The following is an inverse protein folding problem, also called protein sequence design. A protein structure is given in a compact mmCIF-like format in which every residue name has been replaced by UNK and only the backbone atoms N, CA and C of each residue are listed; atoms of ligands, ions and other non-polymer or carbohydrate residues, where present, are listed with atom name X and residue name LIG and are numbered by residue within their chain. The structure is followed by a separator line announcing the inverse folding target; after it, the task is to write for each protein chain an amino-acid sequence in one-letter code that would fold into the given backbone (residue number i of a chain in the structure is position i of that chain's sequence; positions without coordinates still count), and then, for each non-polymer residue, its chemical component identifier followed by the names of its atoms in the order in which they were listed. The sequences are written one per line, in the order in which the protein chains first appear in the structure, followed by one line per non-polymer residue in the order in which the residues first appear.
data_IF_176061213142
#
_entry.id   IF_176061213142
#
_cell.length_a   1.000
_cell.length_b   1.000
_cell.length_c   1.000
_cell.angle_alpha   90.00
_cell.angle_beta   90.00
_cell.angle_gamma   90.00
#
_symmetry.space_group_name_H-M   'P 1'
#
loop_
_entity.id
_entity.type
_entity.pdbx_description
1 polymer ?
#
# COMPACT_ATOMS: atom_id res chain seq x y z
N UNK A 1 14.06 -70.68 34.64
CA UNK A 1 13.35 -72.03 34.75
C UNK A 1 13.79 -72.94 32.84
N UNK A 2 14.71 -73.87 33.13
CA UNK A 2 14.91 -74.92 32.00
C UNK A 2 14.94 -73.99 30.36
N UNK A 3 16.03 -74.59 29.51
CA UNK A 3 16.57 -75.88 29.78
C UNK A 3 17.02 -76.16 28.47
N UNK A 4 18.67 -76.47 28.53
CA UNK A 4 19.43 -76.56 27.78
C UNK A 4 19.36 -78.28 26.96
N UNK A 5 19.27 -78.65 25.94
CA UNK A 5 20.67 -79.40 25.30
C UNK A 5 20.77 -79.74 24.18
N UNK A 6 22.32 -80.11 23.94
CA UNK A 6 22.91 -80.01 23.00
C UNK A 6 22.41 -81.74 21.92
N UNK A 7 22.71 -81.54 20.70
CA UNK A 7 23.23 -82.70 19.63
C UNK A 7 24.07 -82.60 18.78
N UNK A 8 25.59 -83.44 18.84
CA UNK A 8 25.31 -84.19 18.35
C UNK A 8 26.44 -84.30 16.93
N UNK A 9 27.66 -84.18 16.73
CA UNK A 9 28.11 -84.46 15.20
C UNK A 9 28.00 -85.83 14.63
N UNK A 10 28.18 -86.05 14.00
CA UNK A 10 28.70 -87.29 13.49
C UNK A 10 29.52 -87.17 11.93
N UNK A 11 31.11 -87.54 12.85
CA UNK A 11 32.18 -88.50 12.25
C UNK A 11 32.26 -88.36 10.45
N UNK A 12 33.43 -88.54 9.99
CA UNK A 12 34.27 -88.25 8.76
C UNK A 12 34.07 -89.96 7.86
N UNK A 13 33.74 -89.56 6.76
CA UNK A 13 34.14 -90.64 5.88
C UNK A 13 35.92 -90.32 5.16
N UNK A 14 36.39 -90.71 5.10
CA UNK A 14 37.71 -90.92 4.10
C UNK A 14 37.33 -91.31 2.74
N UNK A 15 37.64 -91.44 2.57
CA UNK A 15 37.69 -91.67 0.85
C UNK A 15 38.40 -91.20 0.06
N UNK A 16 39.66 -92.20 -0.25
CA UNK A 16 40.97 -92.07 -1.12
C UNK A 16 40.89 -91.02 -2.51
N UNK A 17 41.84 -90.57 -2.24
CA UNK A 17 42.50 -89.16 -3.87
C UNK A 17 42.58 -90.11 -5.02
N UNK A 18 42.25 -90.41 -5.98
CA UNK A 18 42.79 -90.38 -7.20
C UNK A 18 43.40 -89.16 -7.70
N UNK A 19 44.64 -89.37 -8.02
CA UNK A 19 45.40 -88.02 -8.80
C UNK A 19 45.03 -88.45 -9.95
N UNK A 20 44.62 -87.64 -10.83
CA UNK A 20 44.32 -87.19 -11.97
C UNK A 20 45.16 -85.93 -12.48
N UNK A 21 46.06 -86.11 -12.89
CA UNK A 21 46.73 -84.97 -13.70
C UNK A 21 46.01 -84.24 -15.07
N UNK A 22 45.65 -83.24 -13.51
CA UNK A 22 44.55 -81.96 -14.74
C UNK A 22 45.92 -80.99 -15.27
N UNK A 23 45.83 -80.99 -16.57
CA UNK A 23 47.13 -80.03 -17.41
C UNK A 23 45.91 -78.77 -17.05
N UNK A 24 47.21 -77.94 -16.80
CA UNK A 24 46.90 -76.44 -16.37
C UNK A 24 46.83 -75.44 -17.23
N UNK A 25 45.88 -75.82 -18.30
CA UNK A 25 45.53 -74.62 -19.19
C UNK A 25 45.21 -72.94 -18.11
N UNK A 26 46.29 -72.56 -18.62
CA UNK A 26 46.43 -71.13 -18.35
C UNK A 26 45.83 -70.10 -18.53
N UNK A 27 44.65 -69.36 -18.08
CA UNK A 27 43.54 -68.93 -18.10
C UNK A 27 43.97 -67.30 -18.92
N UNK A 28 44.38 -67.65 -20.55
CA UNK A 28 44.50 -66.36 -21.16
C UNK A 28 44.07 -65.51 -20.73
N UNK A 29 45.46 -64.70 -20.61
CA UNK A 29 45.06 -63.52 -19.51
C UNK A 29 44.23 -62.51 -20.14
N UNK A 30 43.23 -62.41 -20.00
CA UNK A 30 42.23 -60.87 -20.39
C UNK A 30 43.02 -59.46 -20.11
N UNK A 31 43.54 -59.44 -20.98
CA UNK A 31 44.60 -57.98 -20.98
C UNK A 31 43.93 -56.72 -19.77
N UNK A 32 44.60 -56.53 -19.21
CA UNK A 32 44.12 -55.34 -18.26
C UNK A 32 43.15 -54.05 -19.04
N UNK A 33 43.99 -53.65 -20.61
CA UNK A 33 43.61 -53.01 -21.29
C UNK A 33 41.64 -53.61 -22.18
N UNK A 34 41.21 -54.75 -22.32
CA UNK A 34 40.31 -54.69 -22.66
C UNK A 34 38.87 -54.59 -21.32
N UNK A 35 39.56 -54.48 -20.20
CA UNK A 35 38.73 -53.97 -18.47
C UNK A 35 38.38 -52.89 -18.95
N UNK A 36 39.75 -52.08 -18.91
CA UNK A 36 39.86 -50.79 -19.26
C UNK A 36 38.97 -50.18 -20.44
N UNK A 37 38.82 -50.40 -21.53
CA UNK A 37 38.09 -49.85 -22.76
C UNK A 37 36.56 -50.32 -22.37
N UNK A 38 36.16 -51.71 -21.44
CA UNK A 38 34.54 -52.37 -21.15
C UNK A 38 34.03 -51.20 -20.23
N UNK A 39 35.01 -51.00 -19.41
CA UNK A 39 34.61 -49.60 -17.98
C UNK A 39 34.31 -48.13 -18.71
N UNK A 40 35.41 -48.01 -19.91
CA UNK A 40 35.41 -46.82 -20.45
C UNK A 40 34.40 -46.80 -21.21
N UNK A 41 33.67 -47.37 -22.09
CA UNK A 41 32.68 -47.89 -22.77
C UNK A 41 31.48 -47.51 -21.98
N UNK A 42 31.32 -47.74 -20.59
CA UNK A 42 30.18 -47.73 -19.85
C UNK A 42 30.13 -46.13 -19.43
N UNK A 43 31.44 -46.03 -18.61
CA UNK A 43 31.68 -44.23 -18.16
C UNK A 43 31.26 -43.36 -18.83
N UNK A 44 31.53 -44.15 -20.48
CA UNK A 44 31.56 -42.69 -21.43
C UNK A 44 29.76 -43.20 -21.93
N UNK A 45 29.33 -43.53 -22.34
CA UNK A 45 27.50 -43.94 -22.30
C UNK A 45 26.90 -43.42 -21.48
N UNK A 46 27.42 -43.16 -19.94
CA UNK A 46 26.39 -42.66 -18.92
C UNK A 46 26.20 -41.06 -18.97
N UNK A 47 28.26 -40.59 -19.07
CA UNK A 47 28.57 -39.15 -19.36
C UNK A 47 27.62 -38.50 -20.68
N UNK A 48 27.56 -39.62 -21.66
CA UNK A 48 27.30 -38.74 -23.18
C UNK A 48 25.56 -38.90 -22.94
N UNK A 49 25.20 -39.79 -22.49
CA UNK A 49 23.78 -39.37 -21.94
C UNK A 49 23.31 -38.35 -21.55
N UNK A 50 23.86 -37.57 -20.22
CA UNK A 50 23.71 -36.50 -19.66
C UNK A 50 24.46 -35.18 -19.99
N UNK A 51 25.29 -35.29 -21.12
CA UNK A 51 25.83 -34.11 -21.74
C UNK A 51 24.68 -32.74 -22.13
N UNK A 52 23.35 -32.94 -22.73
CA UNK A 52 22.07 -32.61 -23.28
C UNK A 52 21.67 -31.91 -22.00
N UNK A 53 21.52 -32.81 -21.03
CA UNK A 53 21.23 -32.03 -19.64
C UNK A 53 21.78 -31.00 -19.20
N UNK A 54 23.21 -31.26 -19.20
CA UNK A 54 24.30 -30.33 -18.48
C UNK A 54 24.60 -29.18 -19.36
N UNK A 55 24.73 -29.43 -20.73
CA UNK A 55 24.22 -28.37 -21.53
C UNK A 55 23.08 -27.42 -21.75
N UNK A 56 21.62 -27.98 -21.63
CA UNK A 56 20.96 -27.44 -21.54
C UNK A 56 20.82 -26.29 -20.37
N UNK A 57 21.23 -27.07 -19.00
CA UNK A 57 21.16 -26.04 -17.79
C UNK A 57 22.29 -25.38 -17.71
N UNK A 58 23.43 -25.47 -18.42
CA UNK A 58 24.21 -24.77 -18.33
C UNK A 58 23.77 -23.38 -19.49
N UNK A 59 23.08 -23.49 -20.34
CA UNK A 59 22.44 -22.63 -21.24
C UNK A 59 21.13 -22.16 -20.98
N UNK A 60 20.42 -22.34 -19.79
CA UNK A 60 19.37 -21.86 -18.62
C UNK A 60 19.72 -20.92 -17.40
N UNK A 61 20.88 -21.70 -16.95
CA UNK A 61 22.11 -20.75 -15.75
C UNK A 61 22.62 -19.24 -16.39
N UNK A 62 23.23 -19.80 -17.99
CA UNK A 62 23.50 -18.34 -18.82
C UNK A 62 22.47 -17.59 -19.30
N UNK A 63 21.88 -18.11 -19.26
CA UNK A 63 19.76 -17.03 -20.03
C UNK A 63 19.39 -16.41 -18.97
N UNK A 64 20.04 -17.05 -17.51
CA UNK A 64 19.34 -16.12 -16.23
C UNK A 64 20.27 -15.19 -15.50
N UNK A 65 21.28 -15.54 -15.84
CA UNK A 65 22.54 -14.49 -15.47
C UNK A 65 22.53 -13.39 -16.50
N UNK A 66 21.96 -13.31 -17.90
CA UNK A 66 22.12 -12.69 -19.08
C UNK A 66 20.83 -12.18 -18.35
N UNK A 67 19.48 -12.24 -17.88
CA UNK A 67 18.43 -11.48 -17.79
C UNK A 67 18.92 -10.77 -16.86
N UNK A 68 19.63 -11.16 -16.19
CA UNK A 68 19.16 -10.38 -14.48
C UNK A 68 20.45 -9.29 -14.53
N UNK A 69 21.49 -9.52 -15.56
CA UNK A 69 22.69 -8.53 -15.89
C UNK A 69 22.45 -7.67 -16.54
N UNK A 70 21.73 -7.95 -17.45
CA UNK A 70 21.76 -7.10 -19.00
C UNK A 70 20.89 -5.41 -18.66
N UNK A 71 21.57 -4.21 -18.84
CA UNK A 71 21.03 -2.97 -18.53
C UNK A 71 19.81 -2.40 -19.85
N UNK A 72 19.70 -3.69 -20.58
CA UNK A 72 18.35 -3.59 -21.30
C UNK A 72 17.24 -3.72 -20.09
N UNK A 73 17.48 -4.61 -19.36
CA UNK A 73 16.13 -4.69 -18.46
C UNK A 73 16.41 -3.78 -16.99
N UNK A 74 17.35 -2.98 -17.06
CA UNK A 74 17.03 -2.31 -16.07
C UNK A 74 16.27 -0.92 -16.31
N UNK A 75 15.33 -0.74 -15.23
CA UNK A 75 14.29 0.46 -15.18
C UNK A 75 15.18 1.62 -15.37
N UNK A 76 14.43 2.31 -16.53
CA UNK A 76 15.17 3.89 -17.24
C UNK A 76 14.06 4.49 -16.74
N UNK A 77 12.32 4.08 -17.34
CA UNK A 77 11.33 5.00 -17.33
C UNK A 77 10.35 4.95 -16.14
N UNK A 78 9.67 5.62 -15.82
CA UNK A 78 9.05 5.58 -14.64
C UNK A 78 8.05 6.76 -14.47
N UNK A 79 6.79 6.36 -15.57
CA UNK A 79 5.65 6.67 -15.65
C UNK A 79 4.81 6.64 -14.25
N UNK A 80 4.53 7.88 -13.59
CA UNK A 80 3.18 7.96 -12.73
C UNK A 80 1.95 8.59 -13.06
N UNK A 81 0.50 7.83 -12.75
CA UNK A 81 -0.48 8.04 -12.98
C UNK A 81 -1.30 8.41 -11.84
N UNK A 82 -1.89 9.27 -11.74
CA UNK A 82 -2.67 9.78 -10.52
C UNK A 82 -4.04 9.31 -11.43
N UNK A 83 -5.01 8.88 -10.63
CA UNK A 83 -6.25 8.25 -10.80
C UNK A 83 -7.20 8.80 -9.70
N UNK A 84 -8.52 9.62 -10.12
CA UNK A 84 -9.36 9.81 -9.30
C UNK A 84 -9.61 9.00 -8.30
N UNK A 85 -10.06 9.41 -7.05
CA UNK A 85 -11.10 8.87 -6.00
C UNK A 85 -12.16 8.26 -6.71
N UNK A 86 -12.31 6.57 -6.30
CA UNK A 86 -14.18 5.94 -6.89
C UNK A 86 -14.72 6.33 -5.40
N UNK A 87 -16.19 6.79 -6.14
CA UNK A 87 -17.31 7.39 -5.01
C UNK A 87 -17.46 5.87 -4.38
N UNK A 88 -17.49 6.27 -2.86
CA UNK A 88 -17.89 5.03 -2.11
C UNK A 88 -19.47 4.67 -2.88
N UNK A 89 -18.87 2.86 -2.66
CA UNK A 89 -20.01 2.44 -2.83
C UNK A 89 -19.55 1.34 -4.36
N UNK A 90 -18.49 1.35 -5.14
CA UNK A 90 -18.12 0.37 -6.51
C UNK A 90 -17.34 -0.67 -6.08
N UNK A 91 -17.95 -1.49 -5.99
CA UNK A 91 -17.11 -3.08 -5.78
C UNK A 91 -15.50 -3.00 -6.38
N UNK A 92 -14.71 -3.50 -5.67
CA UNK A 92 -12.75 -3.55 -5.62
C UNK A 92 -13.16 -4.66 -7.78
N UNK A 93 -13.09 -3.32 -8.38
CA UNK A 93 -12.51 -3.92 -9.76
C UNK A 93 -11.41 -3.44 -10.23
N UNK A 94 -10.44 -4.46 -10.34
CA UNK A 94 -9.04 -3.87 -11.46
C UNK A 94 -8.99 -2.47 -11.96
N UNK A 95 -8.03 -1.97 -11.50
CA UNK A 95 -7.91 -0.29 -12.09
C UNK A 95 -8.01 -0.14 -13.95
N UNK A 96 -8.63 -0.92 -14.13
CA UNK A 96 -8.53 -1.62 -16.09
C UNK A 96 -9.71 -0.47 -16.32
N UNK A 97 -10.02 0.71 -15.78
CA UNK A 97 -10.86 1.53 -16.36
C UNK A 97 -11.28 3.04 -15.95
N UNK A 98 -9.66 3.06 -15.34
CA UNK A 98 -9.44 4.56 -14.21
C UNK A 98 -9.26 6.04 -15.61
N UNK A 99 -10.60 6.50 -15.05
CA UNK A 99 -10.39 8.17 -15.74
C UNK A 99 -9.50 8.51 -15.60
N UNK A 100 -9.12 9.71 -16.41
CA UNK A 100 -7.38 10.21 -17.41
C UNK A 100 -7.34 11.37 -16.03
N UNK A 101 -6.36 11.15 -16.02
CA UNK A 101 -5.05 11.97 -15.25
C UNK A 101 -5.59 12.74 -14.40
N UNK A 102 -6.15 12.88 -12.86
CA UNK A 102 -6.57 13.71 -12.39
C UNK A 102 -5.16 14.06 -11.31
N UNK A 103 -4.39 15.53 -11.70
CA UNK A 103 -3.40 15.78 -10.80
C UNK A 103 -3.32 15.42 -9.46
N UNK A 104 -2.53 14.72 -8.92
CA UNK A 104 -2.03 14.88 -7.51
C UNK A 104 -2.32 16.25 -7.17
N UNK A 105 -3.13 16.01 -5.69
CA UNK A 105 -2.90 17.88 -4.60
C UNK A 105 -2.72 17.60 -3.63
N UNK A 106 -1.70 16.42 -3.01
CA UNK A 106 -1.02 16.71 -1.53
C UNK A 106 0.51 16.20 -1.72
N UNK A 107 0.56 15.44 -3.23
CA UNK A 107 2.22 15.23 -3.08
C UNK A 107 2.23 15.14 -4.69
N UNK A 108 3.46 15.38 -4.90
CA UNK A 108 3.83 15.37 -6.04
C UNK A 108 4.81 14.15 -7.05
N UNK A 109 4.37 14.03 -8.12
CA UNK A 109 5.05 12.89 -9.12
C UNK A 109 6.35 12.65 -8.68
N UNK A 110 7.45 13.94 -8.47
CA UNK A 110 8.08 13.48 -8.24
C UNK A 110 8.91 12.99 -7.43
N UNK A 111 8.39 13.43 -5.92
CA UNK A 111 8.12 12.65 -4.85
C UNK A 111 7.76 11.43 -4.71
N UNK A 112 7.11 10.84 -5.26
CA UNK A 112 6.49 9.36 -5.63
C UNK A 112 8.04 8.71 -6.19
N UNK A 113 8.12 9.43 -7.43
CA UNK A 113 9.21 8.42 -7.85
C UNK A 113 10.34 8.53 -7.44
N UNK A 114 10.80 9.19 -6.84
CA UNK A 114 12.35 9.56 -5.69
C UNK A 114 12.11 8.45 -4.69
N UNK A 115 10.83 8.04 -3.81
CA UNK A 115 10.51 7.60 -2.96
C UNK A 115 10.50 6.09 -3.66
N UNK A 116 9.83 5.88 -4.39
CA UNK A 116 10.17 4.37 -5.44
C UNK A 116 11.38 3.87 -5.72
N UNK A 117 12.48 4.24 -5.69
CA UNK A 117 13.92 4.35 -5.45
C UNK A 117 13.58 2.78 -6.83
N UNK A 118 13.45 2.87 -7.31
CA UNK A 118 13.17 1.79 -9.02
C UNK A 118 14.00 1.84 -9.84
N UNK A 119 14.81 3.50 -10.01
CA UNK A 119 15.63 3.54 -11.24
C UNK A 119 16.50 2.49 -11.23
N UNK A 120 17.26 2.14 -12.55
CA UNK A 120 18.14 1.55 -12.56
C UNK A 120 18.30 -0.02 -12.02
N UNK A 121 17.35 -0.22 -11.32
CA UNK A 121 16.74 -2.15 -10.49
C UNK A 121 16.40 -2.54 -11.60
N UNK A 122 16.68 -3.97 -11.39
CA UNK A 122 16.48 -4.63 -12.95
C UNK A 122 15.07 -4.90 -12.47
N UNK A 123 14.44 -4.86 -13.77
CA UNK A 123 12.77 -5.21 -13.67
C UNK A 123 12.68 -6.34 -13.20
N UNK A 124 13.59 -7.73 -13.38
CA UNK A 124 13.18 -9.04 -12.87
C UNK A 124 13.63 -8.53 -11.48
N UNK A 125 14.00 -7.97 -10.84
CA UNK A 125 14.10 -8.12 -9.44
C UNK A 125 12.93 -6.95 -8.49
N UNK A 126 12.31 -6.43 -9.35
CA UNK A 126 11.17 -5.25 -8.68
C UNK A 126 10.01 -6.46 -8.12
N UNK A 127 10.28 -5.75 -6.51
CA UNK A 127 9.44 -6.36 -5.83
C UNK A 127 8.34 -5.46 -5.80
N UNK A 128 6.95 -5.31 -6.86
CA UNK A 128 6.17 -4.31 -6.71
C UNK A 128 5.14 -4.34 -5.16
N UNK A 129 5.00 -5.45 -5.09
CA UNK A 129 4.15 -5.74 -3.52
C UNK A 129 5.10 -4.74 -2.78
N UNK A 130 6.35 -4.81 -2.19
CA UNK A 130 7.12 -4.24 -0.79
C UNK A 130 7.09 -2.21 -1.70
N UNK A 131 7.47 -2.23 -2.47
CA UNK A 131 7.43 -1.06 -3.08
C UNK A 131 6.09 0.08 -2.82
N UNK A 132 5.28 -0.51 -3.32
CA UNK A 132 3.79 -0.29 -3.12
C UNK A 132 3.47 -0.03 -1.40
N UNK A 133 3.93 -0.98 -0.55
CA UNK A 133 3.19 -1.02 0.86
C UNK A 133 4.72 0.34 1.20
N UNK A 134 5.56 0.34 0.97
CA UNK A 134 6.86 1.47 1.26
C UNK A 134 6.40 2.69 0.72
N UNK A 135 5.67 3.04 -0.63
CA UNK A 135 4.96 4.07 -0.59
C UNK A 135 3.97 4.37 0.15
N UNK A 136 3.05 3.49 -0.14
CA UNK A 136 1.70 3.81 1.50
C UNK A 136 2.36 4.20 2.71
N UNK A 137 3.23 3.87 3.24
CA UNK A 137 3.85 4.04 4.31
C UNK A 137 4.78 5.29 4.43
N UNK A 138 5.19 5.93 3.70
CA UNK A 138 5.88 7.10 3.33
C UNK A 138 4.71 7.95 2.85
N UNK A 139 4.04 8.09 2.45
CA UNK A 139 2.80 8.99 1.77
C UNK A 139 1.60 8.52 2.03
N UNK A 140 0.52 8.94 3.83
CA UNK A 140 -0.26 8.73 4.42
C UNK A 140 -1.59 9.30 3.60
N UNK A 141 -1.20 10.07 2.44
CA UNK A 141 -2.17 10.60 1.36
C UNK A 141 -2.36 9.75 0.88
N UNK A 142 -1.87 8.79 0.08
CA UNK A 142 -2.42 7.81 -1.02
C UNK A 142 -3.24 6.43 -0.40
N UNK A 143 -4.28 6.41 -0.71
CA UNK A 143 -5.09 5.25 -0.80
C UNK A 143 -5.00 4.11 -1.83
N UNK A 144 -4.39 4.28 -2.74
CA UNK A 144 -4.03 2.71 -3.54
C UNK A 144 -2.98 3.19 -4.37
N UNK A 145 -1.57 2.33 -4.64
CA UNK A 145 -0.43 1.82 -5.62
C UNK A 145 -0.70 1.01 -5.99
N UNK A 146 -0.45 0.75 -7.07
CA UNK A 146 -0.40 -0.30 -7.99
C UNK A 146 1.14 0.10 -8.64
N UNK A 147 2.45 -0.73 -8.81
CA UNK A 147 3.21 -1.11 -9.70
C UNK A 147 2.88 -1.97 -10.61
N UNK A 148 2.54 -1.28 -12.15
CA UNK A 148 3.06 -2.34 -13.12
C UNK A 148 4.15 -2.62 -14.11
N UNK A 149 5.07 -3.55 -13.62
CA UNK A 149 6.43 -3.62 -14.88
C UNK A 149 5.91 -3.71 -16.38
N UNK A 150 6.38 -2.81 -17.15
CA UNK A 150 6.26 -2.98 -18.38
C UNK A 150 7.36 -3.41 -19.15
N UNK A 151 7.96 -4.70 -19.41
CA UNK A 151 8.90 -5.19 -20.52
C UNK A 151 9.05 -4.23 -21.89
N UNK A 152 10.73 -4.05 -22.02
CA UNK A 152 11.89 -4.51 -21.29
C UNK A 152 12.18 -3.67 -20.28
N UNK A 153 11.99 -1.88 -19.74
CA UNK A 153 12.51 -0.96 -18.76
C UNK A 153 11.78 -0.36 -18.36
N UNK A 154 10.23 -0.29 -18.49
CA UNK A 154 9.25 0.64 -17.81
C UNK A 154 8.91 -0.02 -17.18
N UNK A 155 8.13 1.14 -15.86
CA UNK A 155 6.93 0.61 -15.33
C UNK A 155 6.33 1.76 -14.96
N UNK A 156 4.86 1.49 -14.96
CA UNK A 156 3.89 2.36 -14.56
C UNK A 156 3.42 2.05 -12.94
N UNK A 157 3.52 3.35 -12.24
CA UNK A 157 3.17 3.72 -10.75
C UNK A 157 2.03 4.39 -11.14
N UNK A 158 0.55 3.28 -10.52
CA UNK A 158 -0.72 3.95 -10.44
C UNK A 158 -1.32 4.66 -9.43
N UNK A 159 -1.33 5.79 -8.72
CA UNK A 159 -1.42 6.37 -7.39
C UNK A 159 -2.75 6.55 -7.56
N UNK A 160 -3.45 6.27 -6.50
CA UNK A 160 -4.90 7.22 -6.09
C UNK A 160 -4.35 8.03 -4.46
N UNK A 161 -4.53 9.33 -4.90
CA UNK A 161 -4.84 9.90 -3.65
C UNK A 161 -6.24 9.95 -2.57
N UNK A 162 -6.38 9.88 -1.00
CA UNK A 162 -7.66 9.86 -0.28
C UNK A 162 -8.17 11.26 -0.84
N UNK A 163 -9.63 10.80 -0.83
CA UNK A 163 -10.54 12.49 -1.38
C UNK A 163 -10.01 13.18 -0.22
N UNK A 164 -9.65 14.41 -0.73
CA UNK A 164 -9.40 15.50 0.32
C UNK A 164 -10.82 16.32 0.14
N UNK A 165 -11.20 16.54 1.71
CA UNK A 165 -13.01 17.33 1.71
C UNK A 165 -12.21 18.46 1.98
N UNK A 166 -11.66 18.66 3.26
CA UNK A 166 -11.50 20.44 3.96
C UNK A 166 -10.21 20.62 4.43
N UNK A 167 -9.91 21.84 4.82
CA UNK A 167 -8.64 21.93 5.26
C UNK A 167 -8.82 22.53 6.77
N UNK A 168 -7.95 21.63 7.67
CA UNK A 168 -8.03 21.71 8.84
C UNK A 168 -6.90 23.03 9.21
N UNK A 169 -7.22 24.14 9.80
CA UNK A 169 -6.26 25.49 10.36
C UNK A 169 -6.12 25.02 11.74
N UNK A 170 -5.05 24.93 12.29
CA UNK A 170 -4.50 24.93 13.47
C UNK A 170 -2.92 25.48 13.44
N UNK A 171 -2.92 26.26 14.85
CA UNK A 171 -1.23 27.06 14.88
C UNK A 171 -0.66 27.76 13.72
N UNK A 172 -1.52 28.41 13.27
CA UNK A 172 -1.19 29.03 11.95
C UNK A 172 -0.34 28.08 10.67
N UNK A 173 -0.60 26.42 10.73
CA UNK A 173 -0.60 25.84 10.06
C UNK A 173 -1.55 24.99 9.44
N UNK A 174 -1.83 24.49 8.07
CA UNK A 174 -2.87 23.96 6.96
C UNK A 174 -2.52 22.89 7.00
N UNK A 175 -3.68 22.03 6.63
CA UNK A 175 -3.46 20.55 6.40
C UNK A 175 -4.45 20.18 5.50
N UNK A 176 -4.43 18.65 4.87
CA UNK A 176 -5.35 18.47 4.06
C UNK A 176 -6.06 17.43 4.98
N UNK A 177 -7.71 17.56 4.84
CA UNK A 177 -7.92 16.56 5.43
C UNK A 177 -9.25 15.86 4.87
N UNK A 178 -9.54 14.18 5.44
CA UNK A 178 -10.47 13.68 4.51
C UNK A 178 -11.57 13.35 5.31
N UNK A 179 -12.38 12.83 5.19
CA UNK A 179 -14.15 12.93 5.27
C UNK A 179 -14.33 12.45 7.02
N UNK A 180 -13.13 11.56 7.28
CA UNK A 180 -13.29 10.84 8.51
C UNK A 180 -12.03 11.71 9.53
N UNK A 181 -11.63 12.85 9.32
CA UNK A 181 -10.58 13.35 9.71
C UNK A 181 -8.90 13.20 9.91
N UNK A 182 -8.94 12.07 9.03
CA UNK A 182 -7.67 11.72 7.95
C UNK A 182 -6.88 12.92 7.73
N UNK A 183 -5.68 13.24 8.19
CA UNK A 183 -5.07 14.14 7.67
C UNK A 183 -3.76 13.73 6.98
N UNK A 184 -3.73 14.20 5.38
CA UNK A 184 -2.98 13.78 4.04
C UNK A 184 -1.74 14.14 4.53
N UNK A 185 -1.91 15.68 4.61
CA UNK A 185 -0.41 16.47 4.67
C UNK A 185 -0.96 18.10 4.88
N UNK A 186 0.68 18.56 4.67
CA UNK A 186 0.34 19.74 4.88
C UNK A 186 -0.46 20.18 3.14
N UNK A 187 -0.54 21.56 3.59
CA UNK A 187 -1.73 22.69 1.92
C UNK A 187 0.00 23.49 1.76
N UNK A 188 0.18 22.78 0.72
CA UNK A 188 1.19 23.25 -0.31
C UNK A 188 0.28 24.80 -1.42
N UNK A 189 -0.61 24.18 -1.62
CA UNK A 189 -1.57 25.17 -2.66
C UNK A 189 -2.81 25.74 -2.54
N UNK A 190 -2.91 27.18 -2.60
CA UNK A 190 -4.52 27.68 -2.55
C UNK A 190 -5.54 26.88 -2.41
N UNK A 191 -6.49 26.61 -2.35
CA UNK A 191 -7.89 25.72 -2.12
C UNK A 191 -9.05 26.49 -2.33
N UNK A 192 -10.05 25.80 -3.00
CA UNK A 192 -11.19 25.99 -3.36
C UNK A 192 -12.22 25.39 -1.83
N UNK A 193 -11.46 24.45 -0.90
CA UNK A 193 -11.92 23.56 -0.36
C UNK A 193 -12.48 24.47 1.29
N UNK A 194 -13.13 24.21 2.01
CA UNK A 194 -13.55 24.90 2.42
C UNK A 194 -12.40 24.45 4.09
N UNK A 195 -12.45 25.87 4.70
CA UNK A 195 -11.30 25.77 6.14
C UNK A 195 -12.42 25.74 7.11
N UNK A 196 -11.60 24.72 8.31
CA UNK A 196 -12.33 24.65 9.39
C UNK A 196 -10.72 24.96 10.54
N UNK A 197 -11.13 26.51 10.86
CA UNK A 197 -9.97 26.67 11.89
C UNK A 197 -10.18 26.45 13.39
N UNK A 198 -9.33 26.05 14.25
CA UNK A 198 -8.87 25.73 15.11
C UNK A 198 -8.58 26.73 16.05
N UNK A 199 -9.55 27.62 16.71
CA UNK A 199 -9.19 28.50 17.44
C UNK A 199 -8.02 28.52 18.77
N UNK A 200 -8.98 27.16 18.83
CA UNK A 200 -7.63 26.84 20.35
C UNK A 200 -6.80 26.72 20.47
N UNK A 201 -5.88 25.97 18.92
CA UNK A 201 -4.62 25.58 18.41
C UNK A 201 -4.25 24.55 19.07
N UNK A 202 -5.41 23.22 19.47
CA UNK A 202 -4.92 22.17 19.53
C UNK A 202 -3.69 21.81 18.59
N UNK A 203 -2.63 21.46 19.81
CA UNK A 203 -1.00 21.07 19.39
C UNK A 203 -1.33 19.65 18.34
N UNK A 204 -1.65 20.34 17.03
CA UNK A 204 -1.94 18.97 16.05
C UNK A 204 -0.46 18.38 15.48
N UNK A 205 0.81 18.95 16.03
CA UNK A 205 2.18 18.67 15.88
C UNK A 205 3.19 18.45 16.98
N UNK A 206 3.34 17.32 17.39
CA UNK A 206 5.07 17.42 17.97
C UNK A 206 6.07 17.41 16.58
N UNK A 207 7.10 17.88 16.54
CA UNK A 207 8.25 17.56 15.37
C UNK A 207 8.31 16.50 15.12
N UNK A 208 7.71 15.60 13.76
CA UNK A 208 8.06 14.69 13.50
C UNK A 208 6.68 13.37 13.41
N UNK A 209 5.48 13.52 14.69
CA UNK A 209 4.67 12.43 13.81
C UNK A 209 3.13 13.07 14.41
N UNK A 210 2.94 13.91 12.96
CA UNK A 210 1.43 13.92 12.59
C UNK A 210 0.54 12.67 13.16
N UNK A 211 -0.46 13.46 13.82
CA UNK A 211 -1.37 12.64 14.33
C UNK A 211 -1.99 11.85 13.39
N UNK A 212 -2.17 10.78 12.90
CA UNK A 212 -3.15 10.08 11.77
C UNK A 212 -4.42 10.80 11.48
N UNK A 213 -4.90 11.09 12.53
CA UNK A 213 -6.68 11.31 12.76
C UNK A 213 -6.39 12.51 13.31
N UNK A 214 -7.34 13.65 13.52
CA UNK A 214 -7.89 14.88 14.40
C UNK A 214 -8.97 14.57 14.66
N UNK A 215 -9.61 14.06 16.14
CA UNK A 215 -10.60 13.52 17.39
C UNK A 215 -11.47 14.59 17.28
N UNK A 216 -12.23 14.10 18.18
CA UNK A 216 -13.58 15.48 18.43
C UNK A 216 -14.25 16.00 17.40
N UNK A 217 -14.01 16.33 16.15
CA UNK A 217 -14.48 17.25 14.85
C UNK A 217 -15.09 16.59 14.90
N UNK A 218 -16.53 17.41 14.38
CA UNK A 218 -17.85 16.80 14.09
C UNK A 218 -17.66 17.25 12.28
N UNK A 219 -16.79 16.24 11.57
CA UNK A 219 -16.40 16.34 10.18
C UNK A 219 -18.07 16.04 9.41
N UNK A 220 -18.74 14.83 9.66
CA UNK A 220 -19.84 14.58 8.98
C UNK A 220 -20.75 15.64 9.17
N UNK A 221 -21.01 16.44 10.15
CA UNK A 221 -21.59 17.93 9.68
C UNK A 221 -21.11 19.14 9.29
N UNK A 222 -19.86 18.93 9.24
CA UNK A 222 -19.29 20.20 8.64
C UNK A 222 -19.39 19.92 7.16
N UNK A 223 -19.00 18.37 6.45
CA UNK A 223 -19.29 18.36 5.00
C UNK A 223 -21.25 18.73 4.58
N UNK A 224 -21.59 17.96 5.31
CA UNK A 224 -23.54 18.12 5.00
C UNK A 224 -23.72 19.92 5.21
N UNK A 225 -22.91 20.67 6.14
CA UNK A 225 -23.21 21.92 5.81
C UNK A 225 -22.67 22.52 4.48
N UNK A 226 -21.07 22.13 3.98
CA UNK A 226 -21.05 22.69 2.87
C UNK A 226 -22.01 22.57 1.38
N UNK A 227 -22.32 21.18 1.78
CA UNK A 227 -23.40 20.22 0.95
C UNK A 227 -25.03 21.34 1.09
N UNK A 228 -24.97 21.99 1.70
CA UNK A 228 -26.28 22.68 2.74
C UNK A 228 -26.43 24.52 2.35
N UNK A 229 -25.22 24.72 2.06
CA UNK A 229 -24.52 25.99 1.87
C UNK A 229 -23.27 25.99 1.33
N UNK A 230 -23.24 25.96 0.04
CA UNK A 230 -22.19 26.01 -0.73
C UNK A 230 -21.18 27.29 -0.43
N UNK A 231 -21.83 28.31 -0.06
CA UNK A 231 -21.35 29.68 0.12
C UNK A 231 -20.76 29.85 1.38
N UNK A 232 -20.92 28.99 2.64
CA UNK A 232 -19.80 28.42 3.26
C UNK A 232 -18.35 28.70 3.19
N UNK A 233 -17.53 28.63 2.94
CA UNK A 233 -16.29 28.41 2.92
C UNK A 233 -15.31 28.50 4.28
N UNK A 234 -15.51 28.46 5.32
CA UNK A 234 -14.86 28.90 6.73
C UNK A 234 -15.59 28.35 7.86
N UNK A 235 -15.04 27.83 8.53
CA UNK A 235 -16.00 27.39 10.13
C UNK A 235 -14.67 27.44 11.22
N UNK A 236 -15.13 28.41 12.27
CA UNK A 236 -14.30 28.00 13.47
C UNK A 236 -14.84 26.92 14.35
N UNK A 237 -13.68 26.03 14.93
CA UNK A 237 -14.06 25.33 15.83
C UNK A 237 -13.66 25.21 17.35
N UNK A 238 -14.60 24.94 18.59
CA UNK A 238 -13.78 24.83 19.64
C UNK A 238 -14.41 23.88 20.21
N UNK A 239 -13.81 23.05 21.19
CA UNK A 239 -14.61 22.09 21.90
C UNK A 239 -15.83 22.33 22.70
N UNK A 240 -15.93 23.53 23.54
CA UNK A 240 -17.31 24.08 23.96
C UNK A 240 -18.66 24.30 22.76
N UNK A 241 -18.11 24.55 22.20
CA UNK A 241 -19.66 25.32 20.78
C UNK A 241 -19.18 24.22 19.59
N UNK A 242 -18.43 23.56 19.31
CA UNK A 242 -18.48 22.50 17.93
C UNK A 242 -17.84 23.18 17.10
N UNK A 243 -18.86 23.26 16.05
CA UNK A 243 -18.50 23.82 14.67
C UNK A 243 -19.27 25.60 14.58
N UNK A 244 -18.27 26.51 14.48
CA UNK A 244 -19.14 27.97 14.29
C UNK A 244 -19.05 28.43 12.85
N UNK A 245 -20.25 28.70 12.63
CA UNK A 245 -20.26 29.92 11.22
C UNK A 245 -20.85 31.39 11.29
N UNK A 246 -19.29 31.94 10.68
CA UNK A 246 -20.00 33.42 11.07
C UNK A 246 -20.61 34.19 9.55
N UNK A 247 -22.34 34.34 10.14
CA UNK A 247 -22.90 35.43 9.19
C UNK A 247 -23.23 36.65 9.11
N UNK A 248 -23.68 37.42 8.15
CA UNK A 248 -23.69 38.73 7.78
C UNK A 248 -22.50 39.52 7.78
N UNK A 249 -22.78 40.82 7.77
CA UNK A 249 -21.22 41.79 7.27
C UNK A 249 -20.94 41.82 8.66
N UNK A 250 -21.96 41.88 9.80
CA UNK A 250 -21.69 41.90 11.06
C UNK A 250 -21.04 40.95 11.82
N UNK A 251 -20.43 39.89 11.12
CA UNK A 251 -20.18 38.87 11.44
C UNK A 251 -20.67 38.08 13.01
N UNK A 252 -21.80 37.96 12.78
CA UNK A 252 -22.49 36.77 13.90
C UNK A 252 -22.37 35.51 14.02
N UNK A 253 -21.56 35.18 15.35
CA UNK A 253 -21.48 33.83 15.68
C UNK A 253 -22.91 32.73 15.51
N UNK A 254 -22.70 31.94 14.62
CA UNK A 254 -23.61 30.91 14.96
C UNK A 254 -23.11 29.53 15.41
N UNK A 255 -23.33 29.12 16.59
CA UNK A 255 -23.30 28.19 16.91
C UNK A 255 -24.06 26.92 16.49
N UNK A 256 -23.18 26.08 15.96
CA UNK A 256 -23.60 24.55 14.97
C UNK A 256 -24.03 23.12 15.68
N UNK A 257 -22.80 23.20 16.39
CA UNK A 257 -22.30 22.02 17.65
C UNK A 257 -21.82 21.10 16.89
N UNK A 258 -22.25 20.07 17.29
CA UNK A 258 -21.25 18.65 17.39
C UNK A 258 -22.26 17.72 15.72
N UNK A 259 -23.56 18.10 15.95
CA UNK A 259 -24.24 16.94 15.34
C UNK A 259 -25.79 17.71 15.07
N UNK A 260 -26.81 16.79 13.75
CA UNK A 260 -28.05 17.52 13.87
C UNK A 260 -28.07 17.04 12.43
N UNK A 261 -29.52 17.69 11.94
CA UNK A 261 -29.45 18.10 10.17
C UNK A 261 -29.11 19.37 9.79
N UNK A 262 -27.98 19.34 8.66
CA UNK A 262 -27.57 20.29 8.18
C UNK A 262 -28.45 21.30 7.70
N UNK A 263 -29.55 20.57 6.68
CA UNK A 263 -30.43 21.36 6.30
C UNK A 263 -31.31 21.68 6.98
N UNK A 264 -31.67 21.45 8.06
CA UNK A 264 -32.67 21.78 9.28
C UNK A 264 -31.95 23.49 9.81
N UNK A 265 -30.39 22.86 9.97
CA UNK A 265 -30.21 23.87 10.57
C UNK A 265 -29.68 25.54 9.49
N UNK A 266 -29.29 25.21 8.60
CA UNK A 266 -29.13 25.99 7.03
C UNK A 266 -30.86 27.18 7.35
N UNK A 267 -31.73 26.18 7.25
CA UNK A 267 -33.16 26.52 7.51
C UNK A 267 -33.64 27.33 8.42
N UNK A 268 -33.23 27.61 9.23
CA UNK A 268 -33.32 27.81 10.66
C UNK A 268 -32.31 29.38 10.63
N UNK A 269 -31.48 28.91 10.65
CA UNK A 269 -30.15 29.95 10.37
C UNK A 269 -30.89 31.14 9.37
N UNK A 270 -30.86 30.96 8.37
CA UNK A 270 -31.69 32.07 7.54
C UNK A 270 -32.88 32.42 7.39
N UNK A 271 -34.04 31.60 8.51
CA UNK A 271 -35.25 32.63 8.81
C UNK A 271 -34.97 33.54 10.31
N UNK A 272 -33.71 32.62 11.12
CA UNK A 272 -33.53 33.54 12.25
C UNK A 272 -33.05 35.03 11.49
N UNK A 273 -31.61 34.90 10.79
CA UNK A 273 -31.09 35.77 10.84
C UNK A 273 -31.67 36.78 9.94
N UNK A 274 -32.90 36.81 8.72
CA UNK A 274 -33.39 37.09 8.32
C UNK A 274 -34.76 37.98 8.91
N UNK A 275 -35.36 37.65 10.04
CA UNK A 275 -35.90 38.15 11.34
C UNK A 275 -35.24 39.28 12.30
N UNK A 276 -34.00 38.70 12.26
CA UNK A 276 -33.30 39.56 13.19
C UNK A 276 -33.03 40.93 12.34
N UNK A 277 -32.59 40.71 11.17
CA UNK A 277 -32.09 41.93 10.30
C UNK A 277 -33.28 43.01 9.94
N UNK A 278 -34.61 42.26 9.86
CA UNK A 278 -35.77 43.19 9.55
C UNK A 278 -36.60 43.77 11.02
N UNK A 279 -35.85 43.27 11.84
CA UNK A 279 -36.12 43.80 13.45
C UNK A 279 -34.96 44.92 13.94
N UNK A 280 -33.87 44.45 12.79
CA UNK A 280 -32.78 45.13 13.06
C UNK A 280 -31.99 45.19 14.72
N UNK A 281 -32.37 44.14 15.02
CA UNK A 281 -31.66 43.60 16.42
C UNK A 281 -30.40 42.75 16.19
N UNK A 282 -29.26 43.60 16.57
CA UNK A 282 -28.15 43.10 16.65
C UNK A 282 -27.97 42.30 18.09
N UNK A 283 -27.28 40.98 17.79
CA UNK A 283 -26.81 40.04 18.28
C UNK A 283 -25.43 39.07 18.72
N UNK A 284 -25.04 38.78 20.03
CA UNK A 284 -23.78 38.34 20.28
C UNK A 284 -23.48 36.96 19.73
N UNK A 285 -24.24 36.11 19.75
CA UNK A 285 -24.56 35.01 18.74
C UNK A 285 -26.18 34.26 18.35
N UNK A 286 -26.39 33.03 17.68
CA UNK A 286 -27.55 32.30 17.51
C UNK A 286 -26.62 30.95 17.71
N UNK A 287 -27.67 30.24 18.26
CA UNK A 287 -26.92 29.05 19.38
C UNK A 287 -28.39 28.51 18.26
N UNK A 288 -27.59 27.39 17.43
CA UNK A 288 -28.39 26.26 17.00
C UNK A 288 -27.99 24.52 17.46
N UNK A 289 -27.54 24.71 18.36
CA UNK A 289 -26.97 23.25 18.83
C UNK A 289 -27.67 22.20 19.13
N UNK A 290 -29.45 22.87 19.61
CA UNK A 290 -30.44 22.24 19.43
C UNK A 290 -31.25 23.33 18.56
N UNK A 291 -31.69 22.01 17.20
CA UNK A 291 -32.88 22.37 16.62
C UNK A 291 -34.06 22.95 16.94
N UNK A 292 -34.32 22.29 18.07
CA UNK A 292 -35.55 22.04 18.64
C UNK A 292 -35.67 23.03 19.20
N UNK A 293 -34.77 23.81 19.75
CA UNK A 293 -35.02 24.94 20.67
C UNK A 293 -33.95 26.35 20.48
N UNK A 294 -33.90 26.39 19.15
CA UNK A 294 -33.22 27.35 18.58
C UNK A 294 -33.51 28.86 19.52
N UNK A 295 -32.01 29.67 19.67
CA UNK A 295 -31.89 30.90 20.61
C UNK A 295 -30.73 31.63 19.97
N UNK A 296 -30.83 32.73 20.94
CA UNK A 296 -30.40 33.69 20.34
C UNK A 296 -29.81 34.65 21.70
N UNK A 297 -28.34 35.24 21.29
CA UNK A 297 -28.35 36.30 22.54
C UNK A 297 -27.95 38.43 22.06
N UNK A 298 -29.23 38.90 22.61
CA UNK A 298 -29.06 40.08 22.11
C UNK A 298 -27.82 41.03 22.82
N UNK A 299 -27.30 41.86 21.69
CA UNK A 299 -25.92 43.07 22.09
C UNK A 299 -26.02 43.65 23.65
#
# INVERSE_FOLDING_TARGET
MKGFRPKRHPQARRSSVRLGAQRSTSPTGISNADAWRRRWRYWARHYVAQLPAVILLVGALWLLVTLFSDARFQINEVTIRAVAPEPVGTRRGVLAGAKPDVGLRVVRAEEIQQAADIVGTNIFRLNSAETEERLKRQFGCLERVAIDPWLPNQVLVTVQEYETVLVWESGGRSWWVNAQGKILGPVTNATDLVVIHDTLGHAVLGDGDLPEYIVGVPWGLAQEMVKALPAARSFDYTEDEGLILYVTTAQWPVYLGYKGDARAKVGLMQALVGELMAKKINVQYIDLRDEQRPSFKKS
#
